data_IF_247301864329
#
_entry.id   IF_247301864329
#
_cell.length_a   1.000
_cell.length_b   1.000
_cell.length_c   1.000
_cell.angle_alpha   90.00
_cell.angle_beta   90.00
_cell.angle_gamma   90.00
#
_symmetry.space_group_name_H-M   'P 1'
#
loop_
_entity.id
_entity.type
_entity.pdbx_description
1 polymer ?
#
# COMPACT_ATOMS: atom_id res chain seq x y z
N UNK A 1 -28.53 -56.49 34.41
CA UNK A 1 -28.73 -56.12 33.25
C UNK A 1 -29.02 -54.81 33.18
N UNK A 2 -27.92 -54.51 31.67
CA UNK A 2 -27.38 -53.31 31.80
C UNK A 2 -27.86 -52.53 30.76
N UNK A 3 -28.78 -51.53 30.57
CA UNK A 3 -29.10 -51.07 29.86
C UNK A 3 -28.51 -49.44 29.10
N UNK A 4 -27.37 -49.67 27.95
CA UNK A 4 -27.04 -49.18 27.36
C UNK A 4 -27.92 -47.71 26.55
N UNK A 5 -27.90 -46.88 26.73
CA UNK A 5 -28.06 -45.77 26.10
C UNK A 5 -27.16 -45.01 25.02
N UNK A 6 -27.26 -44.64 23.23
CA UNK A 6 -26.73 -44.22 22.58
C UNK A 6 -26.19 -42.74 23.08
N UNK A 7 -24.78 -41.92 22.90
CA UNK A 7 -24.56 -40.56 23.50
C UNK A 7 -24.27 -40.14 21.96
N UNK A 8 -24.74 -40.06 21.04
CA UNK A 8 -25.21 -39.26 19.71
C UNK A 8 -26.57 -38.68 19.05
N UNK A 9 -27.06 -38.08 19.87
CA UNK A 9 -28.30 -37.04 19.42
C UNK A 9 -27.93 -35.51 19.99
N UNK A 10 -27.47 -35.46 20.97
CA UNK A 10 -27.23 -34.07 21.76
C UNK A 10 -26.45 -33.00 20.99
N UNK A 11 -25.46 -33.51 20.32
CA UNK A 11 -24.19 -32.62 20.27
C UNK A 11 -24.32 -31.95 18.90
N UNK A 12 -25.10 -32.19 17.56
CA UNK A 12 -25.56 -31.69 16.81
C UNK A 12 -26.31 -30.37 16.75
N UNK A 13 -27.35 -30.64 18.12
CA UNK A 13 -28.44 -29.52 18.10
C UNK A 13 -27.46 -28.11 18.40
N UNK A 14 -26.70 -28.77 19.68
CA UNK A 14 -25.90 -27.47 20.08
C UNK A 14 -24.95 -26.65 18.98
N UNK A 15 -24.63 -26.95 18.06
CA UNK A 15 -23.26 -26.55 17.81
C UNK A 15 -24.09 -25.61 16.67
N UNK A 16 -25.42 -25.98 16.02
CA UNK A 16 -26.10 -25.28 15.08
C UNK A 16 -27.12 -23.89 15.62
N UNK A 17 -26.78 -23.84 16.99
CA UNK A 17 -27.40 -23.05 17.95
C UNK A 17 -26.08 -21.77 18.35
N UNK A 18 -25.07 -22.55 18.49
CA UNK A 18 -23.71 -21.79 18.99
C UNK A 18 -23.49 -21.00 17.56
N UNK A 19 -23.37 -21.37 16.46
CA UNK A 19 -23.02 -21.32 15.14
C UNK A 19 -24.00 -19.93 14.89
N UNK A 20 -25.46 -19.99 14.81
CA UNK A 20 -26.04 -19.08 14.47
C UNK A 20 -26.55 -17.66 15.68
N UNK A 21 -26.16 -17.99 17.01
CA UNK A 21 -25.98 -16.93 17.90
C UNK A 21 -24.78 -15.89 17.69
N UNK A 22 -23.66 -16.61 17.23
CA UNK A 22 -22.46 -16.10 16.77
C UNK A 22 -22.59 -15.42 15.93
N UNK A 23 -22.88 -15.60 14.87
CA UNK A 23 -23.72 -15.09 13.86
C UNK A 23 -24.61 -13.36 13.98
N UNK A 24 -25.48 -13.98 15.24
CA UNK A 24 -26.04 -13.23 15.54
C UNK A 24 -25.33 -11.77 16.08
N UNK A 25 -24.81 -12.19 16.86
CA UNK A 25 -23.92 -10.74 17.73
C UNK A 25 -22.95 -10.54 17.20
N UNK A 26 -22.55 -11.17 15.77
CA UNK A 26 -21.44 -10.21 14.82
C UNK A 26 -22.45 -9.33 14.51
N UNK A 27 -23.34 -9.42 13.74
CA UNK A 27 -24.60 -8.69 12.94
C UNK A 27 -25.29 -7.51 14.47
N UNK A 28 -24.98 -7.95 15.39
CA UNK A 28 -25.07 -6.87 16.72
C UNK A 28 -24.47 -5.83 16.92
N UNK A 29 -22.94 -6.54 16.77
CA UNK A 29 -21.86 -5.72 17.44
C UNK A 29 -21.77 -5.02 15.94
N UNK A 30 -21.94 -5.00 15.14
CA UNK A 30 -21.72 -3.96 13.63
C UNK A 30 -22.70 -3.00 13.68
N UNK A 31 -24.05 -3.28 14.39
CA UNK A 31 -24.78 -2.26 14.32
C UNK A 31 -24.45 -1.01 15.69
N UNK A 32 -23.67 -1.11 16.12
CA UNK A 32 -23.37 -0.26 18.02
C UNK A 32 -22.20 0.90 17.39
N UNK A 33 -21.88 0.50 16.20
CA UNK A 33 -20.63 1.39 15.72
C UNK A 33 -20.71 2.28 14.13
N UNK A 34 -22.22 2.04 13.73
CA UNK A 34 -22.23 3.51 12.47
C UNK A 34 -23.69 3.93 12.15
N UNK A 35 -23.84 4.86 12.31
CA UNK A 35 -25.05 5.55 11.25
C UNK A 35 -25.52 4.63 10.27
N UNK A 36 -25.08 3.42 10.28
CA UNK A 36 -25.87 2.91 8.81
C UNK A 36 -27.47 2.08 9.21
N UNK A 37 -28.08 2.54 8.53
CA UNK A 37 -29.22 2.26 8.44
C UNK A 37 -29.59 1.41 7.15
N UNK A 38 -30.00 -0.16 8.09
CA UNK A 38 -30.35 -1.02 7.09
C UNK A 38 -31.69 -0.86 5.93
N UNK A 39 -31.99 -0.99 4.84
CA UNK A 39 -33.32 -1.22 4.59
C UNK A 39 -33.80 -2.28 4.34
N UNK A 40 -34.15 -3.14 4.62
CA UNK A 40 -34.43 -4.82 4.57
C UNK A 40 -35.89 -5.06 3.24
N UNK A 41 -36.25 -3.68 3.14
CA UNK A 41 -37.47 -3.70 2.21
C UNK A 41 -37.08 -3.50 0.42
N UNK A 42 -35.73 -3.06 -0.07
CA UNK A 42 -35.21 -2.76 -0.66
C UNK A 42 -33.72 -3.79 -0.99
N UNK A 43 -33.18 -4.45 0.19
CA UNK A 43 -32.05 -5.09 0.08
C UNK A 43 -30.55 -4.16 -0.13
N UNK A 44 -30.52 -2.94 0.25
CA UNK A 44 -29.85 -1.71 -0.04
C UNK A 44 -29.09 -1.39 1.05
N UNK A 45 -28.17 -1.27 1.33
CA UNK A 45 -26.95 -0.62 2.50
C UNK A 45 -27.24 0.71 2.08
N UNK A 46 -27.76 2.03 2.46
CA UNK A 46 -27.42 3.07 2.72
C UNK A 46 -26.56 3.83 3.29
N UNK A 47 -25.28 4.14 2.83
CA UNK A 47 -24.34 4.46 3.83
C UNK A 47 -24.59 6.60 3.49
N UNK A 48 -24.77 6.46 4.83
CA UNK A 48 -24.75 8.35 4.79
C UNK A 48 -23.85 8.67 3.89
N UNK A 49 -24.04 10.18 3.58
CA UNK A 49 -23.16 10.95 2.66
C UNK A 49 -21.64 10.00 2.02
N UNK A 50 -22.22 10.38 0.86
CA UNK A 50 -21.11 10.57 -0.32
C UNK A 50 -20.43 9.05 -1.04
N UNK A 51 -20.66 8.27 0.20
CA UNK A 51 -19.54 7.12 -0.47
C UNK A 51 -20.73 6.22 -1.15
N UNK A 52 -20.41 4.99 -1.85
CA UNK A 52 -20.69 3.96 -2.71
C UNK A 52 -21.83 3.03 -2.05
N UNK A 53 -22.19 2.76 -3.31
CA UNK A 53 -23.51 1.89 -2.95
C UNK A 53 -23.38 0.62 -3.04
N UNK A 54 -23.90 -0.07 -2.24
CA UNK A 54 -24.16 -1.89 -2.69
C UNK A 54 -25.29 -1.57 -3.48
N UNK A 55 -25.03 -2.57 -4.74
CA UNK A 55 -25.84 -2.72 -5.26
C UNK A 55 -26.74 -3.89 -5.41
N UNK A 56 -27.97 -4.13 -5.46
CA UNK A 56 -28.64 -5.96 -5.49
C UNK A 56 -28.20 -7.05 -5.64
N UNK A 57 -26.87 -7.05 -6.26
CA UNK A 57 -26.38 -8.20 -6.38
C UNK A 57 -24.68 -8.54 -5.56
N UNK A 58 -25.14 -7.43 -4.23
CA UNK A 58 -23.83 -8.12 -3.47
C UNK A 58 -22.63 -7.07 -4.02
N UNK A 59 -22.39 -6.63 -4.97
CA UNK A 59 -20.88 -5.91 -5.40
C UNK A 59 -20.86 -4.50 -4.77
N UNK A 60 -20.12 -3.81 -4.45
CA UNK A 60 -19.33 -3.50 -3.62
C UNK A 60 -18.94 -2.33 -4.88
N UNK A 61 -19.66 -1.16 -4.98
CA UNK A 61 -19.18 -0.22 -6.04
C UNK A 61 -18.35 0.94 -4.46
N UNK A 62 -16.62 0.78 -5.24
CA UNK A 62 -16.03 1.73 -4.67
C UNK A 62 -16.20 2.91 -4.77
N UNK A 63 -15.62 3.93 -4.06
CA UNK A 63 -15.58 5.06 -4.77
C UNK A 63 -14.31 5.90 -5.60
N UNK A 64 -14.70 6.07 -6.82
CA UNK A 64 -13.55 6.46 -8.03
C UNK A 64 -12.61 7.75 -7.90
N UNK A 65 -13.73 8.83 -7.15
CA UNK A 65 -13.26 10.13 -6.83
C UNK A 65 -13.05 10.20 -5.50
N UNK A 66 -12.25 11.22 -5.11
CA UNK A 66 -12.18 11.67 -3.65
C UNK A 66 -13.87 12.28 -3.07
N UNK A 67 -13.73 12.39 -1.66
CA UNK A 67 -14.79 13.37 -1.57
C UNK A 67 -14.36 15.11 -1.81
N UNK A 68 -15.58 15.54 -2.02
CA UNK A 68 -15.17 17.17 -2.88
C UNK A 68 -14.62 18.11 -1.77
N UNK A 69 -13.38 18.87 -1.64
CA UNK A 69 -12.83 19.31 -1.06
C UNK A 69 -11.86 20.12 -1.72
N UNK A 70 -10.84 19.46 -2.38
CA UNK A 70 -9.52 19.82 -2.64
C UNK A 70 -8.81 19.06 -3.99
N UNK A 71 -9.98 18.24 -4.64
CA UNK A 71 -9.49 17.68 -6.25
C UNK A 71 -10.15 18.97 -7.21
N UNK A 72 -9.04 19.13 -7.94
CA UNK A 72 -9.40 19.89 -9.36
C UNK A 72 -9.48 18.52 -10.52
N UNK A 73 -11.36 18.77 -10.68
CA UNK A 73 -11.60 18.18 -12.31
C UNK A 73 -10.22 18.62 -13.59
N UNK A 74 -9.89 17.78 -14.10
CA UNK A 74 -9.05 18.20 -15.16
C UNK A 74 -9.22 17.35 -16.37
N UNK A 75 -9.18 18.63 -17.52
CA UNK A 75 -9.46 17.90 -18.96
C UNK A 75 -7.83 17.87 -19.49
N UNK A 76 -7.09 16.95 -19.91
CA UNK A 76 -6.31 16.48 -20.31
C UNK A 76 -5.06 17.82 -20.00
N UNK A 77 -4.16 17.87 -18.95
CA UNK A 77 -3.19 18.54 -19.17
C UNK A 77 -3.05 18.78 -17.17
N UNK A 78 -1.99 18.68 -16.69
CA UNK A 78 -1.44 18.33 -15.24
C UNK A 78 -1.21 19.92 -14.86
N UNK A 79 -2.22 20.10 -13.53
CA UNK A 79 -2.80 21.56 -13.28
C UNK A 79 -1.96 21.96 -13.16
N UNK A 80 -0.84 21.63 -12.46
CA UNK A 80 0.47 21.89 -11.71
C UNK A 80 1.86 21.73 -12.76
N UNK A 81 1.39 21.72 -14.25
CA UNK A 81 2.46 22.22 -14.52
C UNK A 81 3.38 23.41 -14.13
N UNK A 82 2.87 24.79 -14.19
CA UNK A 82 3.62 25.97 -14.06
C UNK A 82 3.29 25.98 -12.49
N UNK A 83 3.05 25.87 -12.09
CA UNK A 83 3.54 25.10 -9.90
C UNK A 83 5.30 25.41 -9.90
N UNK A 84 5.50 26.37 -9.03
CA UNK A 84 6.77 26.58 -9.02
C UNK A 84 7.66 25.61 -8.43
N UNK A 85 6.65 24.57 -7.41
CA UNK A 85 7.04 23.37 -6.99
C UNK A 85 6.11 22.31 -7.62
N UNK A 86 6.58 20.93 -7.74
CA UNK A 86 5.74 20.37 -8.29
C UNK A 86 5.98 19.01 -7.35
N UNK A 87 5.55 18.00 -7.35
CA UNK A 87 5.13 16.09 -7.07
C UNK A 87 4.04 15.77 -7.92
N UNK A 88 4.93 15.16 -8.38
CA UNK A 88 4.66 13.71 -8.91
C UNK A 88 4.68 12.30 -8.87
N UNK A 89 3.52 11.43 -8.43
CA UNK A 89 4.40 10.07 -8.45
C UNK A 89 3.31 8.94 -9.87
N UNK A 90 3.96 8.10 -10.19
CA UNK A 90 3.50 6.99 -11.36
C UNK A 90 3.64 5.64 -10.35
N UNK A 91 2.39 5.16 -9.99
CA UNK A 91 2.37 4.25 -9.67
C UNK A 91 1.57 3.39 -10.86
N UNK A 92 2.85 2.52 -11.44
CA UNK A 92 3.12 1.62 -12.43
C UNK A 92 2.20 0.34 -12.20
N UNK A 93 1.29 0.17 -13.57
CA UNK A 93 0.67 -1.00 -13.56
C UNK A 93 1.32 -2.59 -14.25
N UNK A 94 2.31 -2.77 -12.85
CA UNK A 94 3.39 -4.01 -13.17
C UNK A 94 2.28 -5.36 -12.54
N UNK A 95 0.92 -5.28 -12.92
CA UNK A 95 0.31 -6.79 -12.08
C UNK A 95 0.42 -6.60 -10.69
N UNK A 96 0.57 -7.85 -10.34
CA UNK A 96 0.98 -7.92 -8.73
C UNK A 96 2.18 -7.39 -8.25
N UNK A 97 2.38 -6.42 -8.26
CA UNK A 97 4.00 -6.28 -8.31
C UNK A 97 4.08 -4.40 -7.93
N UNK A 98 5.18 -4.23 -6.91
CA UNK A 98 5.38 -2.55 -6.45
C UNK A 98 6.59 -2.06 -7.50
N UNK A 99 6.10 -1.02 -8.30
CA UNK A 99 7.01 0.13 -8.50
C UNK A 99 7.30 1.74 -8.76
N UNK A 100 6.58 2.69 -8.20
CA UNK A 100 6.62 3.62 -7.72
C UNK A 100 7.39 4.88 -8.13
N UNK A 101 7.72 5.05 -8.76
CA UNK A 101 8.24 6.76 -9.16
C UNK A 101 8.05 8.00 -9.17
N UNK A 102 8.82 8.57 -7.76
CA UNK A 102 8.17 9.92 -7.69
C UNK A 102 9.27 10.48 -8.44
N UNK A 103 8.50 11.99 -8.04
CA UNK A 103 9.59 12.99 -8.92
C UNK A 103 8.87 14.23 -7.95
N UNK A 104 9.93 14.51 -7.04
CA UNK A 104 9.87 16.13 -6.49
C UNK A 104 10.80 16.60 -7.00
N UNK A 105 10.05 17.91 -7.51
CA UNK A 105 10.79 19.23 -8.12
C UNK A 105 11.91 18.23 -9.38
N UNK A 106 13.37 18.47 -9.01
CA UNK A 106 14.32 17.85 -9.79
C UNK A 106 14.57 16.82 -8.75
N UNK A 107 14.23 16.28 -8.01
CA UNK A 107 14.83 14.71 -7.15
C UNK A 107 13.85 13.48 -7.67
N UNK A 108 14.57 12.50 -8.08
CA UNK A 108 14.40 11.46 -8.54
C UNK A 108 13.95 10.50 -7.77
N UNK A 109 13.02 9.90 -7.12
CA UNK A 109 12.65 8.20 -6.44
C UNK A 109 12.02 7.29 -7.13
N UNK A 110 12.43 6.23 -6.87
CA UNK A 110 12.25 5.12 -7.32
C UNK A 110 11.69 4.18 -5.58
N UNK A 111 11.00 3.75 -5.67
CA UNK A 111 10.34 2.99 -4.99
C UNK A 111 9.71 1.60 -5.57
N UNK A 112 10.61 0.53 -4.98
CA UNK A 112 10.57 -0.91 -5.79
C UNK A 112 11.04 -0.96 -7.01
N UNK A 113 11.03 -2.07 -7.34
CA UNK A 113 11.41 -2.10 -8.93
C UNK A 113 10.73 -3.51 -9.38
N UNK A 114 9.46 -3.95 -9.01
CA UNK A 114 8.80 -5.14 -9.58
C UNK A 114 9.05 -6.19 -9.52
N UNK A 115 8.32 -7.16 -10.20
CA UNK A 115 8.92 -8.61 -10.96
C UNK A 115 10.05 -8.50 -12.01
N UNK A 116 10.19 -9.64 -12.35
CA UNK A 116 11.97 -9.50 -13.55
C UNK A 116 11.08 -9.38 -14.89
N UNK A 117 10.04 -9.63 -15.27
CA UNK A 117 9.76 -8.85 -16.33
C UNK A 117 8.92 -7.67 -16.89
N UNK A 118 8.80 -6.70 -15.68
CA UNK A 118 8.11 -5.65 -15.34
C UNK A 118 9.41 -4.20 -15.58
N UNK A 119 10.59 -4.95 -15.97
CA UNK A 119 11.51 -3.83 -16.46
C UNK A 119 11.36 -2.96 -17.74
N UNK A 120 10.43 -3.72 -18.93
CA UNK A 120 9.78 -2.86 -20.20
C UNK A 120 9.17 -1.84 -19.58
N UNK A 121 8.44 -1.89 -18.25
CA UNK A 121 7.24 -0.41 -17.83
C UNK A 121 7.58 0.54 -17.26
N UNK A 122 8.92 -0.09 -16.16
CA UNK A 122 9.59 0.86 -15.38
C UNK A 122 10.87 1.67 -16.24
N UNK A 123 11.39 0.90 -17.31
CA UNK A 123 12.61 1.45 -17.98
C UNK A 123 11.88 2.30 -19.56
N UNK A 124 10.33 2.30 -19.94
CA UNK A 124 9.51 3.11 -21.05
C UNK A 124 9.21 4.56 -19.63
N UNK A 125 8.70 4.28 -18.86
CA UNK A 125 8.30 5.35 -17.98
C UNK A 125 9.23 6.44 -17.53
N UNK A 126 10.53 5.75 -17.35
CA UNK A 126 11.77 6.98 -16.88
C UNK A 126 12.25 7.19 -18.30
N UNK A 127 12.25 6.85 -19.55
CA UNK A 127 12.80 6.76 -20.79
C UNK A 127 11.93 8.26 -21.53
N UNK A 128 10.21 7.83 -20.98
CA UNK A 128 9.68 9.12 -21.42
C UNK A 128 9.90 10.35 -20.51
N UNK A 129 10.38 10.35 -18.75
CA UNK A 129 10.49 11.65 -18.44
C UNK A 129 12.43 11.99 -18.61
N UNK A 130 12.91 11.45 -19.57
CA UNK A 130 14.05 11.55 -19.96
C UNK A 130 14.79 10.81 -18.76
N UNK A 131 14.74 10.40 -17.46
CA UNK A 131 15.37 10.47 -16.74
C UNK A 131 16.08 8.92 -16.78
N UNK A 132 17.75 9.35 -16.62
CA UNK A 132 19.39 8.61 -16.56
C UNK A 132 20.11 8.49 -15.07
N UNK A 133 19.33 9.58 -14.11
CA UNK A 133 19.69 9.29 -12.84
C UNK A 133 18.75 9.36 -11.79
N UNK A 134 18.52 8.14 -10.89
CA UNK A 134 17.85 8.07 -9.46
C UNK A 134 18.70 8.48 -8.38
N UNK A 135 17.93 9.41 -7.80
CA UNK A 135 19.04 9.88 -6.52
C UNK A 135 18.21 9.16 -5.84
N UNK A 136 17.44 8.58 -4.96
CA UNK A 136 17.05 7.70 -4.11
C UNK A 136 16.30 6.35 -5.14
N UNK A 137 16.80 5.14 -4.79
CA UNK A 137 16.57 3.97 -4.86
C UNK A 137 16.00 3.59 -3.41
N UNK A 138 14.88 3.10 -3.49
CA UNK A 138 14.29 2.91 -2.04
C UNK A 138 13.60 1.51 -1.99
N UNK A 139 14.03 0.49 -1.08
CA UNK A 139 13.46 -0.97 -1.38
C UNK A 139 12.41 -1.35 -0.45
N UNK A 140 11.22 -2.00 -0.70
CA UNK A 140 10.59 -1.76 0.70
C UNK A 140 11.13 -2.90 1.46
N UNK A 141 11.43 -4.33 0.95
CA UNK A 141 11.82 -5.43 1.31
C UNK A 141 12.37 -6.52 0.09
N UNK A 142 12.62 -7.66 0.33
CA UNK A 142 13.68 -7.97 -0.74
C UNK A 142 12.57 -9.47 -1.74
N UNK A 143 11.16 -9.23 -1.53
CA UNK A 143 10.45 -10.15 -2.37
C UNK A 143 10.17 -10.29 -3.97
N UNK A 144 10.07 -11.26 -4.65
CA UNK A 144 10.58 -10.81 -6.14
C UNK A 144 9.96 -9.73 -6.62
N UNK A 145 8.61 -10.05 -6.63
CA UNK A 145 7.76 -8.60 -6.83
C UNK A 145 8.04 -6.85 -6.32
N UNK A 146 9.07 -6.75 -5.93
CA UNK A 146 9.48 -5.77 -5.18
C UNK A 146 10.98 -5.73 -5.67
N UNK A 147 11.46 -6.56 -6.35
CA UNK A 147 13.71 -6.36 -6.51
C UNK A 147 13.83 -7.20 -7.69
N UNK A 148 13.00 -7.12 -8.35
CA UNK A 148 12.81 -7.87 -9.47
C UNK A 148 13.87 -7.45 -11.05
N UNK A 149 13.48 -5.98 -10.97
CA UNK A 149 14.39 -5.79 -11.54
C UNK A 149 15.50 -5.02 -11.35
N UNK A 150 15.66 -4.84 -9.99
CA UNK A 150 16.86 -4.35 -9.74
C UNK A 150 17.92 -4.08 -10.20
N UNK A 151 18.65 -5.22 -10.49
CA UNK A 151 19.94 -5.89 -11.19
C UNK A 151 19.86 -4.82 -12.33
N UNK A 152 18.69 -4.90 -13.35
CA UNK A 152 18.48 -4.00 -14.65
C UNK A 152 19.02 -2.39 -14.55
N UNK A 153 17.78 -2.05 -13.40
CA UNK A 153 18.23 -0.70 -12.88
C UNK A 153 19.50 0.11 -12.27
N UNK A 154 20.08 -1.05 -11.79
CA UNK A 154 21.64 -0.95 -11.03
C UNK A 154 22.70 -0.63 -12.39
N UNK A 155 22.27 -1.63 -13.70
CA UNK A 155 22.87 -1.48 -14.41
C UNK A 155 22.64 -0.42 -15.70
N UNK A 156 21.91 0.18 -15.75
CA UNK A 156 21.19 1.27 -17.07
C UNK A 156 20.74 2.45 -16.71
N UNK A 157 20.69 3.01 -14.91
CA UNK A 157 20.83 3.98 -14.42
C UNK A 157 21.73 4.49 -13.42
N UNK A 158 21.82 5.29 -13.43
CA UNK A 158 22.78 5.84 -12.27
C UNK A 158 22.40 6.36 -10.65
N UNK A 159 22.24 5.55 -10.15
CA UNK A 159 21.57 4.96 -8.63
C UNK A 159 22.53 6.02 -7.53
N UNK A 160 21.94 6.94 -7.17
CA UNK A 160 23.16 8.05 -6.33
C UNK A 160 23.06 7.28 -4.28
N UNK A 161 21.58 6.98 -3.88
CA UNK A 161 21.75 6.40 -2.83
C UNK A 161 20.77 5.19 -2.90
N UNK A 162 20.94 4.48 -2.21
CA UNK A 162 19.97 2.89 -2.65
C UNK A 162 19.65 2.85 -0.64
N UNK A 163 18.47 2.91 -0.28
CA UNK A 163 18.09 2.65 0.91
C UNK A 163 17.88 0.92 1.02
N UNK A 164 17.68 0.11 1.55
CA UNK A 164 17.18 -0.94 1.55
C UNK A 164 17.36 -2.01 3.21
N UNK A 165 16.29 -2.45 3.24
CA UNK A 165 16.48 -3.51 5.03
C UNK A 165 17.64 -4.22 5.19
N UNK A 166 17.50 -4.05 6.04
CA UNK A 166 18.95 -4.58 7.17
C UNK A 166 18.91 -6.08 7.51
N UNK A 167 18.70 -6.76 6.68
CA UNK A 167 18.68 -8.07 6.38
C UNK A 167 19.17 -9.05 4.96
N UNK A 168 19.07 -10.17 5.63
CA UNK A 168 19.87 -11.27 3.87
C UNK A 168 19.03 -12.28 3.68
N UNK A 169 18.41 -12.48 2.65
CA UNK A 169 17.35 -13.13 1.93
C UNK A 169 18.05 -14.35 1.29
N UNK A 170 17.92 -15.64 1.65
CA UNK A 170 18.56 -16.79 1.39
C UNK A 170 17.84 -17.28 0.03
N UNK A 171 17.82 -16.21 -1.29
CA UNK A 171 17.45 -16.38 -2.49
C UNK A 171 18.11 -16.01 -3.68
N UNK A 172 17.74 -16.37 -4.83
CA UNK A 172 18.61 -16.56 -6.00
C UNK A 172 18.66 -15.10 -6.70
N UNK A 173 17.66 -14.50 -6.34
CA UNK A 173 17.23 -13.02 -6.93
C UNK A 173 17.78 -12.65 -6.12
N UNK A 174 18.04 -12.34 -4.89
CA UNK A 174 18.49 -11.62 -3.49
C UNK A 174 20.15 -11.34 -4.16
N UNK A 175 21.02 -12.75 -4.01
CA UNK A 175 22.13 -13.21 -4.89
C UNK A 175 22.45 -12.06 -6.17
N UNK A 176 21.64 -11.97 -7.31
CA UNK A 176 21.68 -11.38 -8.66
C UNK A 176 21.57 -10.29 -8.01
N UNK A 177 20.70 -9.60 -7.07
CA UNK A 177 20.62 -8.20 -6.88
C UNK A 177 22.22 -7.65 -6.12
N UNK A 178 22.30 -8.88 -4.97
CA UNK A 178 23.92 -8.09 -4.63
C UNK A 178 25.22 -8.29 -5.15
N UNK A 179 24.93 -9.15 -6.24
CA UNK A 179 26.13 -9.27 -7.32
C UNK A 179 26.06 -8.19 -8.51
N UNK A 180 25.11 -7.82 -8.69
CA UNK A 180 25.02 -6.18 -9.62
C UNK A 180 25.48 -4.75 -8.96
N UNK A 181 24.85 -5.04 -7.67
CA UNK A 181 25.01 -3.90 -6.41
C UNK A 181 26.67 -3.88 -6.39
N UNK A 182 27.20 -4.84 -6.18
CA UNK A 182 28.98 -5.20 -6.14
C UNK A 182 29.82 -4.44 -7.52
N UNK A 183 28.99 -4.81 -8.20
CA UNK A 183 29.68 -4.46 -9.60
C UNK A 183 29.32 -3.11 -9.67
N UNK A 184 28.41 -2.03 -9.51
CA UNK A 184 28.38 -0.77 -9.47
C UNK A 184 28.88 -0.41 -8.91
N UNK A 185 29.35 1.07 -9.13
CA UNK A 185 30.00 2.00 -8.88
C UNK A 185 29.50 3.27 -8.17
N UNK A 186 29.80 4.07 -7.28
CA UNK A 186 29.23 5.18 -6.73
C UNK A 186 27.58 4.91 -5.98
N UNK A 187 27.50 4.51 -5.44
CA UNK A 187 25.61 4.12 -5.10
C UNK A 187 26.88 4.50 -3.66
N UNK A 188 25.77 5.24 -3.41
CA UNK A 188 25.47 5.27 -1.54
C UNK A 188 24.84 3.89 -0.69
N UNK A 189 25.19 2.93 -0.26
CA UNK A 189 24.28 2.06 0.70
C UNK A 189 23.50 2.20 1.75
N UNK A 190 22.45 2.17 2.13
CA UNK A 190 21.80 2.46 3.40
C UNK A 190 20.64 1.27 3.73
N UNK A 191 21.37 1.07 5.08
CA UNK A 191 20.53 -0.15 5.65
C UNK A 191 20.27 0.26 6.91
N UNK A 192 18.91 1.11 7.05
CA UNK A 192 18.93 2.12 8.12
C UNK A 192 18.34 1.10 9.16
N UNK A 193 18.79 1.20 10.18
CA UNK A 193 18.09 0.71 11.86
C UNK A 193 17.45 1.64 12.77
N UNK A 194 17.35 2.88 12.63
CA UNK A 194 16.57 4.29 12.85
C UNK A 194 15.98 4.68 11.75
N UNK A 195 15.38 5.50 11.91
CA UNK A 195 14.57 6.48 11.18
C UNK A 195 15.30 7.58 10.61
N UNK A 196 15.20 7.39 9.59
CA UNK A 196 15.95 8.28 8.78
C UNK A 196 15.03 9.05 8.05
N UNK A 197 15.31 10.82 7.97
CA UNK A 197 14.60 11.62 7.64
C UNK A 197 15.52 12.33 6.46
N UNK A 198 14.69 12.68 5.53
CA UNK A 198 15.63 13.45 4.61
C UNK A 198 14.62 14.49 3.92
N UNK A 199 15.30 15.53 4.41
CA UNK A 199 14.98 16.88 4.31
C UNK A 199 15.45 17.24 2.28
N UNK A 200 14.55 18.19 1.72
CA UNK A 200 14.52 18.39 0.53
C UNK A 200 13.73 19.54 0.49
N UNK A 201 14.11 20.80 -0.76
CA UNK A 201 13.33 21.82 -0.83
C UNK A 201 12.03 22.67 -0.37
N UNK A 202 11.43 21.58 -0.96
CA UNK A 202 9.71 21.67 -0.58
C UNK A 202 9.26 20.80 0.26
N UNK A 203 9.84 19.44 0.92
CA UNK A 203 9.51 18.50 1.49
C UNK A 203 10.25 17.33 2.22
N UNK A 204 9.60 16.43 2.47
CA UNK A 204 11.00 15.73 2.75
C UNK A 204 10.66 14.05 2.89
N UNK A 205 11.28 13.23 2.95
CA UNK A 205 11.68 11.38 2.93
C UNK A 205 11.49 11.03 4.40
N UNK A 206 10.72 10.63 4.73
CA UNK A 206 11.12 9.89 6.24
C UNK A 206 10.62 8.18 5.89
N UNK A 207 12.02 7.46 6.35
CA UNK A 207 12.29 5.96 6.00
C UNK A 207 12.28 5.31 7.48
N UNK A 208 11.37 4.51 7.68
CA UNK A 208 11.02 3.44 8.91
C UNK A 208 11.68 2.89 8.90
N UNK A 209 12.37 1.75 9.37
CA UNK A 209 12.34 0.67 9.40
C UNK A 209 12.73 -0.09 10.60
N UNK A 210 11.90 -1.31 10.46
CA UNK A 210 11.51 -2.28 11.84
C UNK A 210 11.94 -2.43 12.95
N UNK A 211 11.37 -2.48 14.16
CA UNK A 211 12.36 -2.56 15.10
C UNK A 211 11.97 -3.84 15.85
N UNK A 212 11.21 -4.29 15.53
CA UNK A 212 10.34 -5.72 15.23
C UNK A 212 11.62 -7.15 16.10
N UNK A 213 12.98 -7.04 14.85
CA UNK A 213 13.61 -7.85 14.53
C UNK A 213 14.98 -7.64 14.53
N UNK A 214 16.00 -8.17 14.94
CA UNK A 214 17.35 -8.06 14.88
C UNK A 214 17.88 -7.95 13.63
N UNK A 215 18.81 -6.85 13.55
CA UNK A 215 19.15 -5.86 12.05
C UNK A 215 20.16 -7.42 11.65
N UNK A 216 20.68 -7.71 10.27
CA UNK A 216 21.29 -8.46 9.95
C UNK A 216 20.90 -9.65 9.94
N UNK A 217 19.76 -10.25 10.16
CA UNK A 217 19.17 -11.99 10.32
C UNK A 217 19.74 -12.13 9.31
N UNK A 218 19.39 -13.60 8.44
CA UNK A 218 19.35 -14.29 7.17
C UNK A 218 17.78 -14.67 7.53
N UNK A 219 16.91 -14.62 6.24
CA UNK A 219 15.63 -15.31 6.05
C UNK A 219 15.70 -16.54 5.19
N UNK A 220 15.28 -17.92 5.64
CA UNK A 220 15.07 -18.20 5.12
C UNK A 220 14.30 -18.75 3.76
N UNK A 221 14.05 -19.34 2.65
CA UNK A 221 13.36 -19.22 1.81
C UNK A 221 11.97 -20.08 2.30
N UNK A 222 11.44 -20.56 2.39
CA UNK A 222 10.78 -21.37 3.29
C UNK A 222 9.65 -20.13 3.55
N UNK A 223 8.20 -20.95 3.57
CA UNK A 223 6.86 -20.55 3.97
C UNK A 223 7.01 -19.26 5.41
N UNK A 224 7.33 -19.92 6.27
CA UNK A 224 8.13 -19.32 7.86
C UNK A 224 8.00 -18.04 7.20
N UNK A 225 9.23 -18.52 6.92
CA UNK A 225 10.12 -16.56 7.00
C UNK A 225 9.83 -15.79 5.31
N UNK A 226 9.03 -16.43 4.65
CA UNK A 226 8.55 -15.44 3.54
C UNK A 226 6.92 -14.30 4.40
N UNK A 227 6.33 -14.78 4.92
CA UNK A 227 5.71 -14.37 6.60
C UNK A 227 6.37 -13.42 7.07
N UNK A 228 7.52 -13.60 7.64
CA UNK A 228 8.32 -12.46 8.44
C UNK A 228 8.60 -11.99 7.47
N UNK A 229 8.98 -11.85 6.57
CA UNK A 229 9.88 -10.73 5.54
C UNK A 229 8.86 -9.71 5.24
N UNK A 230 7.74 -9.76 5.02
CA UNK A 230 6.60 -8.09 4.70
C UNK A 230 6.77 -7.61 5.64
N UNK A 231 6.74 -8.51 6.95
CA UNK A 231 7.25 -7.34 8.46
C UNK A 231 8.57 -6.43 8.30
N UNK A 232 9.91 -7.10 7.10
CA UNK A 232 10.59 -6.34 7.37
C UNK A 232 10.86 -4.99 6.45
N UNK A 233 9.34 -4.48 5.86
CA UNK A 233 9.41 -3.18 5.09
C UNK A 233 9.89 -1.55 5.72
N UNK A 234 10.29 -1.51 4.62
CA UNK A 234 10.69 0.17 4.74
C UNK A 234 9.46 0.60 4.23
N UNK A 235 8.48 1.16 5.81
CA UNK A 235 7.46 2.01 5.94
C UNK A 235 8.14 3.54 5.37
N UNK A 236 7.66 3.67 4.18
CA UNK A 236 8.28 5.54 3.09
C UNK A 236 7.20 6.69 3.61
N UNK A 237 7.50 7.35 4.18
CA UNK A 237 6.11 8.86 4.53
C UNK A 237 7.06 9.75 3.46
N UNK A 238 6.26 10.65 2.32
CA UNK A 238 6.44 11.63 1.49
C UNK A 238 6.04 12.68 2.25
N UNK A 239 6.41 13.87 2.51
CA UNK A 239 5.59 14.94 2.55
C UNK A 239 6.05 15.75 1.85
N UNK A 240 5.09 16.73 0.99
CA UNK A 240 5.39 17.86 0.07
C UNK A 240 4.64 18.99 0.40
N UNK A 241 4.64 19.82 0.93
CA UNK A 241 3.90 20.85 1.19
C UNK A 241 3.41 20.64 1.93
N UNK A 242 1.51 20.83 2.27
CA UNK A 242 0.71 20.24 3.24
C UNK A 242 0.36 18.80 2.72
N UNK A 243 0.46 18.21 1.76
CA UNK A 243 0.49 17.22 1.36
C UNK A 243 1.22 15.66 1.70
N UNK A 244 0.58 14.77 2.37
CA UNK A 244 1.26 13.86 2.22
C UNK A 244 0.94 12.74 2.58
N UNK A 245 1.60 11.17 1.79
CA UNK A 245 1.84 10.35 1.28
C UNK A 245 2.45 9.04 2.26
N UNK A 246 1.38 8.00 2.26
CA UNK A 246 2.42 7.12 2.48
C UNK A 246 2.43 5.80 1.54
N UNK A 247 3.45 5.27 1.69
CA UNK A 247 4.58 4.18 0.63
C UNK A 247 4.75 3.10 1.94
N UNK A 248 3.99 1.44 2.51
CA UNK A 248 3.92 0.85 3.55
C UNK A 248 4.78 0.00 2.89
N UNK A 249 4.87 -0.45 1.04
CA UNK A 249 5.51 -1.90 0.69
C UNK A 249 4.83 -3.24 1.28
N UNK A 250 4.70 -3.98 1.36
CA UNK A 250 4.06 -5.25 2.05
C UNK A 250 3.57 -5.29 3.19
N UNK A 251 4.45 -4.29 4.49
CA UNK A 251 4.19 -4.43 5.73
C UNK A 251 2.43 -5.24 6.39
N UNK A 252 2.81 -5.91 6.95
CA UNK A 252 1.58 -7.07 7.58
C UNK A 252 1.09 -6.09 8.92
N UNK A 253 -0.18 -6.75 10.12
CA UNK A 253 -0.15 -6.43 10.94
C UNK A 253 0.66 -6.26 11.78
N UNK A 254 1.77 -6.80 12.65
CA UNK A 254 3.28 -6.43 13.02
C UNK A 254 3.34 -5.15 13.20
N UNK A 255 3.86 -5.10 11.59
CA UNK A 255 4.75 -4.21 11.39
C UNK A 255 4.25 -2.57 11.14
N UNK A 256 2.89 -3.22 10.60
CA UNK A 256 1.67 -1.24 10.50
C UNK A 256 1.60 -0.98 12.05
N UNK A 257 1.16 -2.17 13.14
CA UNK A 257 0.97 -2.01 14.69
C UNK A 257 2.10 -1.31 15.18
N UNK A 258 3.64 -1.40 14.43
CA UNK A 258 4.74 -1.01 15.13
C UNK A 258 4.62 0.69 14.49
N UNK A 259 4.72 0.72 13.51
CA UNK A 259 4.37 2.14 12.61
C UNK A 259 3.63 2.98 13.28
N UNK A 260 2.13 2.87 13.67
CA UNK A 260 1.17 3.43 13.76
C UNK A 260 1.24 4.03 15.44
N UNK A 261 2.34 2.79 15.82
CA UNK A 261 2.53 3.28 17.68
C UNK A 261 3.93 4.49 17.73
N UNK A 262 4.07 4.44 16.52
CA UNK A 262 4.87 5.88 16.24
C UNK A 262 4.33 7.42 15.82
N UNK A 263 3.21 7.48 15.15
CA UNK A 263 2.44 8.28 15.03
C UNK A 263 1.37 9.30 16.24
N UNK A 264 1.38 10.26 15.93
CA UNK A 264 0.14 11.49 16.52
C UNK A 264 -0.71 11.10 15.83
N UNK A 265 -1.91 11.68 16.75
CA UNK A 265 -3.45 11.60 16.51
C UNK A 265 -3.16 12.65 14.89
N UNK A 266 -2.02 13.94 14.82
CA UNK A 266 -2.15 14.61 13.83
C UNK A 266 -1.69 14.02 12.52
N UNK A 267 -0.98 12.90 13.08
CA UNK A 267 -0.01 12.24 11.75
C UNK A 267 -1.12 11.29 10.86
N UNK A 268 -1.65 11.87 9.70
CA UNK A 268 -2.46 11.81 9.41
C UNK A 268 -2.48 11.66 7.43
N UNK A 269 -2.55 10.78 6.45
CA UNK A 269 -2.35 10.93 5.49
C UNK A 269 -3.73 11.25 4.35
N UNK A 270 -2.83 11.66 3.36
CA UNK A 270 -3.42 12.35 2.21
C UNK A 270 -3.88 10.86 0.98
N UNK A 271 -2.83 10.66 0.49
CA UNK A 271 -2.75 9.28 0.60
C UNK A 271 -2.22 8.16 0.67
N UNK A 272 -2.63 6.81 0.66
CA UNK A 272 -2.37 5.66 1.31
C UNK A 272 -1.87 4.68 -0.21
N UNK A 273 -0.68 3.84 -0.49
CA UNK A 273 -0.47 2.93 -0.87
C UNK A 273 -0.68 1.55 -0.04
N UNK A 274 -2.11 1.00 -0.44
CA UNK A 274 -2.30 0.29 0.27
C UNK A 274 -1.51 -1.51 0.07
N UNK A 275 -0.72 -1.41 1.73
CA UNK A 275 -0.05 -2.36 1.71
C UNK A 275 -0.56 -3.98 1.03
N UNK A 276 0.63 -4.70 0.40
CA UNK A 276 0.61 -5.97 0.11
C UNK A 276 -0.67 -6.65 -0.57
N UNK A 277 -0.54 -5.47 -1.83
CA UNK A 277 -1.37 -5.91 -3.01
C UNK A 277 -2.88 -5.39 -2.76
N UNK A 278 -2.92 -5.38 -1.71
CA UNK A 278 -4.79 -5.32 -0.85
C UNK A 278 -5.32 -6.71 -0.42
N UNK A 279 -3.80 -7.12 0.14
CA UNK A 279 -3.94 -8.05 1.49
C UNK A 279 -4.63 -7.46 2.41
N UNK A 280 -6.23 -8.21 3.50
CA UNK A 280 -6.51 -7.35 4.53
C UNK A 280 -5.84 -7.98 6.01
N UNK A 281 -5.37 -7.59 6.76
CA UNK A 281 -5.38 -7.69 7.85
C UNK A 281 -6.06 -6.63 8.77
N UNK A 282 -6.34 -6.36 10.06
CA UNK A 282 -6.86 -5.30 10.80
C UNK A 282 -6.11 -4.33 11.07
N UNK A 283 -4.92 -4.39 10.71
CA UNK A 283 -4.11 -3.26 11.14
C UNK A 283 -3.96 -2.16 9.69
N UNK A 284 -4.23 -2.34 8.75
CA UNK A 284 -4.47 -2.27 7.31
C UNK A 284 -5.86 -0.80 7.39
N UNK A 285 -6.56 -1.59 7.88
CA UNK A 285 -8.31 -0.84 8.41
C UNK A 285 -7.86 -0.16 9.15
N UNK A 286 -7.17 0.01 10.71
CA UNK A 286 -6.97 0.64 10.97
C UNK A 286 -5.94 1.76 10.97
N UNK A 287 -5.27 1.63 9.93
CA UNK A 287 -4.14 2.47 9.12
C UNK A 287 -5.45 4.06 8.30
N UNK A 288 -5.67 2.80 7.82
CA UNK A 288 -7.00 3.51 6.80
C UNK A 288 -7.89 4.77 7.67
N UNK A 289 -8.62 4.31 8.72
CA UNK A 289 -9.50 4.65 9.59
C UNK A 289 -8.33 6.20 10.29
N UNK A 290 -7.51 5.61 10.61
CA UNK A 290 -6.51 6.78 11.45
C UNK A 290 -6.61 7.89 10.60
N UNK A 291 -6.52 7.88 9.42
CA UNK A 291 -6.15 9.49 8.18
C UNK A 291 -7.34 9.45 7.84
N UNK A 292 -9.14 8.95 8.38
CA UNK A 292 -10.38 9.05 7.80
C UNK A 292 -10.83 10.54 8.37
N UNK A 293 -10.81 11.12 6.73
CA UNK A 293 -11.34 12.92 7.12
C UNK A 293 -9.94 13.86 6.10
N UNK A 294 -8.69 13.25 6.35
CA UNK A 294 -7.69 13.54 5.34
C UNK A 294 -7.69 13.02 4.35
N UNK A 295 -7.76 11.24 4.43
CA UNK A 295 -7.47 10.70 3.35
C UNK A 295 -8.09 10.67 1.97
N UNK A 296 -8.02 11.22 0.85
CA UNK A 296 -8.42 11.32 -0.57
C UNK A 296 -8.23 10.36 -1.34
N UNK A 297 -7.18 9.31 -1.42
CA UNK A 297 -6.57 8.50 -2.40
C UNK A 297 -6.36 7.17 -1.42
N UNK A 298 -7.09 5.67 -2.07
CA UNK A 298 -6.03 4.59 -1.44
C UNK A 298 -5.80 4.12 -2.63
N UNK A 299 -4.83 3.90 -3.05
CA UNK A 299 -4.06 3.10 -4.40
C UNK A 299 -3.58 1.57 -4.06
N UNK A 300 -3.72 0.91 -4.78
CA UNK A 300 -3.78 -0.60 -4.74
C UNK A 300 -3.03 -0.97 -5.99
N UNK A 301 -1.43 -1.44 -5.96
CA UNK A 301 -1.17 -2.26 -6.93
C UNK A 301 -1.65 -3.78 -6.77
N UNK A 302 -2.45 -4.38 -7.94
CA UNK A 302 -2.72 -5.65 -7.57
C UNK A 302 -3.43 -5.80 -9.07
N UNK A 303 -3.11 -6.92 -9.44
CA UNK A 303 -3.11 -7.56 -11.35
C UNK A 303 -4.76 -7.81 -11.29
N UNK A 304 -5.43 -7.96 -10.63
CA UNK A 304 -6.70 -7.55 -10.52
C UNK A 304 -8.01 -7.26 -9.45
N UNK A 305 -8.88 -7.29 -9.94
CA UNK A 305 -9.81 -6.81 -8.62
C UNK A 305 -10.01 -8.09 -7.89
N UNK A 306 -10.41 -9.32 -8.13
CA UNK A 306 -10.26 -10.52 -7.63
C UNK A 306 -9.60 -10.76 -6.61
N UNK A 307 -8.35 -10.22 -6.47
CA UNK A 307 -6.92 -9.94 -5.80
C UNK A 307 -7.41 -9.52 -4.77
N UNK A 308 -8.63 -8.49 -4.71
CA UNK A 308 -8.09 -7.55 -3.50
C UNK A 308 -9.40 -8.08 -2.55
N UNK A 309 -8.87 -7.99 -1.10
CA UNK A 309 -9.71 -8.53 -0.37
C UNK A 309 -11.27 -7.94 0.02
N UNK A 310 -11.91 -8.37 0.23
CA UNK A 310 -13.39 -7.98 0.20
C UNK A 310 -13.62 -7.26 1.41
N UNK A 311 -12.57 -7.25 2.63
CA UNK A 311 -12.87 -6.79 3.95
C UNK A 311 -12.44 -5.43 4.05
N UNK A 312 -10.78 -5.21 3.03
CA UNK A 312 -10.50 -4.40 2.74
C UNK A 312 -10.75 -3.39 1.96
N UNK A 313 -11.57 -3.68 0.84
CA UNK A 313 -12.64 -2.75 -0.02
C UNK A 313 -14.35 -2.51 1.14
N UNK A 314 -14.20 -2.78 1.90
CA UNK A 314 -15.12 -2.67 2.82
C UNK A 314 -14.77 -1.31 3.74
N UNK A 315 -13.40 -1.88 4.30
CA UNK A 315 -12.86 -0.50 4.83
C UNK A 315 -12.12 0.93 4.09
N UNK A 316 -11.69 0.69 2.91
CA UNK A 316 -11.68 1.86 1.76
C UNK A 316 -12.99 2.38 2.17
N UNK A 317 -13.91 2.16 1.33
CA UNK A 317 -15.26 2.08 1.31
C UNK A 317 -15.89 3.46 2.20
N UNK A 318 -15.90 2.84 3.63
CA UNK A 318 -16.04 3.44 4.92
C UNK A 318 -15.18 4.32 5.19
N UNK A 319 -13.91 4.62 4.42
CA UNK A 319 -12.96 6.25 4.87
C UNK A 319 -13.56 7.17 3.62
N UNK A 320 -14.47 7.09 2.83
CA UNK A 320 -15.21 8.12 1.20
C UNK A 320 -13.05 7.99 0.80
N UNK A 321 -12.54 7.89 1.01
CA UNK A 321 -11.40 7.84 -0.22
C UNK A 321 -12.00 7.36 -1.76
N UNK A 322 -11.48 7.89 -2.40
CA UNK A 322 -11.10 7.81 -3.80
C UNK A 322 -10.18 6.10 -3.87
N UNK A 323 -10.71 5.06 -4.28
CA UNK A 323 -9.77 3.93 -4.48
C UNK A 323 -9.70 3.85 -5.77
N UNK A 324 -8.29 3.89 -6.38
CA UNK A 324 -7.60 3.59 -7.04
C UNK A 324 -6.68 2.38 -7.39
N UNK A 325 -6.46 1.53 -8.26
CA UNK A 325 -6.28 0.01 -8.62
C UNK A 325 -5.22 0.20 -10.12
N UNK A 326 -4.26 0.00 -10.22
CA UNK A 326 -3.42 -0.41 -11.17
C UNK A 326 -4.03 -1.37 -11.86
N UNK A 327 -4.40 -2.02 -12.25
CA UNK A 327 -4.73 -3.28 -13.26
C UNK A 327 -5.65 -2.42 -14.20
N UNK A 328 -6.22 -1.16 -13.96
CA UNK A 328 -6.77 -0.41 -15.13
C UNK A 328 -5.56 0.47 -16.14
N UNK A 329 -4.60 0.25 -15.56
CA UNK A 329 -3.64 0.93 -16.40
C UNK A 329 -2.77 2.04 -15.45
N UNK A 330 -1.70 2.74 -15.66
CA UNK A 330 -1.10 2.92 -14.96
C UNK A 330 -1.66 4.51 -14.16
N UNK A 331 -1.14 4.87 -13.11
CA UNK A 331 -1.94 5.85 -11.89
C UNK A 331 -1.08 6.85 -11.84
N UNK A 332 -1.46 8.60 -12.59
CA UNK A 332 -0.55 9.14 -12.50
C UNK A 332 -0.98 10.40 -11.29
N UNK A 333 -0.12 10.43 -9.86
CA UNK A 333 -0.75 11.60 -8.98
C UNK A 333 0.15 12.63 -9.47
N UNK A 334 -0.01 14.18 -9.02
CA UNK A 334 0.15 15.53 -9.39
C UNK A 334 -0.42 16.16 -8.06
N UNK A 335 0.61 16.84 -7.75
CA UNK A 335 0.02 18.01 -6.40
C UNK A 335 1.51 19.04 -6.29
N UNK A 336 0.66 20.88 -6.14
CA UNK A 336 1.87 21.56 -5.81
C UNK A 336 2.08 21.88 -4.33
N UNK A 337 1.08 21.33 -3.51
CA UNK A 337 1.47 20.79 -2.15
C UNK A 337 0.64 21.37 -1.29
N UNK A 338 -0.40 21.62 -2.20
CA UNK A 338 -2.36 22.31 -1.69
C UNK A 338 -3.38 22.39 -1.89
N UNK A 339 -3.33 21.63 -3.17
CA UNK A 339 -4.06 20.38 -4.02
C UNK A 339 -3.37 19.60 -4.58
N UNK A 340 -4.62 18.44 -5.22
CA UNK A 340 -3.74 17.16 -5.54
C UNK A 340 -5.41 16.67 -6.80
N UNK A 341 -4.64 15.73 -7.79
CA UNK A 341 -5.22 15.20 -8.88
C UNK A 341 -4.72 13.67 -8.79
N UNK A 342 -5.47 12.76 -9.26
CA UNK A 342 -5.12 11.78 -9.68
C UNK A 342 -5.16 11.33 -11.09
N UNK A 343 -5.21 10.90 -12.27
CA UNK A 343 -5.31 10.30 -13.51
C UNK A 343 -5.35 9.01 -13.75
N UNK A 344 -5.94 8.43 -15.08
CA UNK A 344 -5.47 7.05 -14.87
C UNK A 344 -5.53 7.00 -16.40
N UNK A 345 -4.24 6.11 -16.48
CA UNK A 345 -4.54 6.10 -18.42
C UNK A 345 -4.75 5.02 -18.62
#
# INVERSE_FOLDING_TARGET
MNIHLPHTAIKRGACLLLTAALLFLCLLSFAACSDEVYDPTQGTLILNEGTGKVTGNGNLELPTEPPTGSVIEIPNADPFENSPHVLRADFLDTGNSDAILIRMDDTVILMDTGEADDYPAISRKLTEYGITQIDYLIISHYDNDHIGTMSQILQHYTVKNLYMPDYVRDSSLYRRMMTALDATQGVAVHRPTEDVRIDLPYGSIWINPTKLYEPGVTLGSDEEHALEENNYSLITSVYFGDISILLAGDAEQDRLVEFMGLLDEEDTYDMIKIPHHGGYDKAVRDLIHMSKGRLRYCVVHAGSESLVDAFLKTAMLSSGAASKFTFNGDLAFSTDGSAMVMTQD
#
